data_IF_084792353973
#
_entry.id   IF_084792353973
#
_cell.length_a   1.000
_cell.length_b   1.000
_cell.length_c   1.000
_cell.angle_alpha   90.00
_cell.angle_beta   90.00
_cell.angle_gamma   90.00
#
_symmetry.space_group_name_H-M   'P 1'
#
loop_
_entity.id
_entity.type
_entity.pdbx_description
1 polymer ?
#
# COMPACT_ATOMS: atom_id res chain seq x y z
N UNK A 1 -13.48 -55.61 25.85
CA UNK A 1 -12.52 -55.46 24.84
C UNK A 1 -13.02 -53.56 24.68
N UNK A 2 -12.38 -53.06 24.61
CA UNK A 2 -12.48 -51.71 24.56
C UNK A 2 -12.21 -51.38 22.92
N UNK A 3 -13.78 -50.42 22.63
CA UNK A 3 -13.63 -50.06 21.34
C UNK A 3 -12.91 -48.72 21.12
N UNK A 4 -12.16 -48.59 19.86
CA UNK A 4 -11.47 -47.56 20.05
C UNK A 4 -12.47 -46.03 19.62
N UNK A 5 -12.00 -45.18 19.92
CA UNK A 5 -13.02 -43.86 19.68
C UNK A 5 -12.13 -43.07 18.37
N UNK A 6 -13.31 -43.23 17.32
CA UNK A 6 -12.65 -42.62 16.17
C UNK A 6 -13.17 -41.08 16.32
N UNK A 7 -11.13 -40.63 16.46
CA UNK A 7 -11.35 -39.14 16.52
C UNK A 7 -11.81 -38.89 14.77
N UNK A 8 -13.17 -38.51 14.12
CA UNK A 8 -13.18 -37.68 13.32
C UNK A 8 -12.63 -36.16 13.58
N UNK A 9 -11.66 -36.34 12.50
CA UNK A 9 -11.38 -34.78 12.47
C UNK A 9 -12.23 -33.97 11.52
N UNK A 10 -13.00 -32.78 12.06
CA UNK A 10 -13.75 -32.22 11.73
C UNK A 10 -13.39 -31.53 10.06
N UNK A 11 -14.28 -32.08 9.15
CA UNK A 11 -14.07 -31.41 7.73
C UNK A 11 -13.59 -29.76 8.06
N UNK A 12 -12.38 -29.58 7.52
CA UNK A 12 -11.96 -28.27 7.34
C UNK A 12 -12.96 -27.45 6.29
N UNK A 13 -13.60 -26.52 6.96
CA UNK A 13 -14.51 -25.26 6.30
C UNK A 13 -13.95 -24.80 5.80
N UNK A 14 -14.31 -24.67 3.96
CA UNK A 14 -13.73 -23.83 3.32
C UNK A 14 -13.90 -22.09 3.10
N UNK A 15 -14.65 -21.53 4.32
CA UNK A 15 -14.96 -20.64 5.07
C UNK A 15 -14.84 -19.90 6.39
N UNK A 16 -13.74 -19.03 6.82
CA UNK A 16 -13.89 -19.12 8.35
C UNK A 16 -15.09 -17.69 9.01
N UNK A 17 -15.71 -17.39 8.02
CA UNK A 17 -16.92 -16.80 8.66
C UNK A 17 -18.25 -17.57 8.04
N UNK A 18 -19.28 -17.73 8.59
CA UNK A 18 -20.52 -18.05 8.54
C UNK A 18 -20.97 -17.13 6.61
N UNK A 19 -21.59 -17.45 6.20
CA UNK A 19 -21.61 -16.80 4.82
C UNK A 19 -22.19 -15.36 4.78
N UNK A 20 -22.83 -15.14 5.61
CA UNK A 20 -23.92 -13.94 5.57
C UNK A 20 -23.23 -13.26 6.38
N UNK A 21 -21.97 -13.18 7.91
CA UNK A 21 -20.80 -12.41 8.16
C UNK A 21 -20.19 -11.72 7.54
N UNK A 22 -19.33 -13.16 6.53
CA UNK A 22 -18.66 -12.42 5.46
C UNK A 22 -18.65 -11.90 4.46
N UNK A 23 -20.11 -11.29 3.75
CA UNK A 23 -20.99 -10.57 3.59
C UNK A 23 -20.74 -9.22 3.93
N UNK A 24 -21.30 -8.97 5.10
CA UNK A 24 -21.47 -8.09 5.96
C UNK A 24 -19.60 -7.41 6.36
N UNK A 25 -18.30 -8.22 6.29
CA UNK A 25 -17.18 -7.67 6.34
C UNK A 25 -16.42 -7.23 4.92
N UNK A 26 -16.99 -7.80 4.00
CA UNK A 26 -16.97 -7.67 2.53
C UNK A 26 -17.14 -6.24 2.51
N UNK A 27 -18.52 -6.17 2.67
CA UNK A 27 -19.22 -4.82 2.52
C UNK A 27 -18.28 -3.18 2.51
N UNK A 28 -17.43 -3.28 3.74
CA UNK A 28 -16.47 -2.45 4.37
C UNK A 28 -15.73 -1.89 2.58
N UNK A 29 -14.74 -2.76 2.04
CA UNK A 29 -14.57 -2.12 0.58
C UNK A 29 -14.93 -1.39 -0.06
N UNK A 30 -16.06 -1.89 -0.89
CA UNK A 30 -16.61 -1.03 -1.94
C UNK A 30 -17.36 0.39 -1.50
N UNK A 31 -17.50 0.14 0.45
CA UNK A 31 -18.38 1.12 0.28
C UNK A 31 -17.12 2.17 0.89
N UNK A 32 -15.50 1.79 1.31
CA UNK A 32 -14.80 2.32 1.37
C UNK A 32 -14.21 3.17 0.31
N UNK A 33 -14.35 2.71 -0.79
CA UNK A 33 -14.27 2.58 -2.43
C UNK A 33 -15.21 3.87 -2.19
N UNK A 34 -16.15 3.85 -2.61
CA UNK A 34 -17.45 4.88 -2.58
C UNK A 34 -17.52 6.16 -2.08
N UNK A 35 -17.00 6.05 -0.73
CA UNK A 35 -16.48 7.22 0.27
C UNK A 35 -15.54 7.73 -0.34
N UNK A 36 -14.29 7.17 -0.85
CA UNK A 36 -13.26 7.55 -1.49
C UNK A 36 -13.57 8.93 -2.94
N UNK A 37 -14.64 7.74 -3.50
CA UNK A 37 -14.88 7.94 -4.92
C UNK A 37 -15.83 10.20 -4.59
N UNK A 38 -16.27 9.96 -3.84
CA UNK A 38 -17.41 10.95 -2.73
C UNK A 38 -16.52 12.21 -2.80
N UNK A 39 -15.63 11.74 -1.34
CA UNK A 39 -14.19 13.07 -1.19
C UNK A 39 -13.77 13.47 -1.77
N UNK A 40 -12.93 12.45 -3.37
CA UNK A 40 -11.70 13.10 -3.94
C UNK A 40 -11.85 13.07 -5.22
N UNK A 41 -13.50 12.84 -5.77
CA UNK A 41 -13.98 12.95 -7.07
C UNK A 41 -14.73 13.88 -7.11
N UNK A 42 -16.08 14.02 -6.35
CA UNK A 42 -17.46 14.78 -6.73
C UNK A 42 -17.18 15.72 -5.68
N UNK A 43 -16.70 15.90 -4.48
CA UNK A 43 -17.20 16.88 -3.47
C UNK A 43 -16.12 17.99 -3.57
N UNK A 44 -16.58 19.20 -2.57
CA UNK A 44 -16.29 20.71 -2.84
C UNK A 44 -14.67 20.56 -3.17
N UNK A 45 -13.71 19.98 -2.80
CA UNK A 45 -12.15 19.63 -3.15
C UNK A 45 -12.07 19.15 -4.09
N UNK A 46 -12.57 18.48 -4.90
CA UNK A 46 -12.87 17.87 -6.35
C UNK A 46 -13.29 19.06 -7.41
N UNK A 47 -13.82 19.29 -7.17
CA UNK A 47 -14.77 20.91 -7.64
C UNK A 47 -13.50 21.74 -7.90
N UNK A 48 -13.22 22.35 -6.98
CA UNK A 48 -11.80 23.06 -6.72
C UNK A 48 -10.87 22.81 -7.46
N UNK A 49 -10.43 21.83 -6.73
CA UNK A 49 -9.57 21.24 -8.36
C UNK A 49 -9.54 21.05 -9.63
N UNK A 50 -10.52 20.63 -10.21
CA UNK A 50 -11.05 20.25 -11.55
C UNK A 50 -10.65 21.93 -12.12
N UNK A 51 -11.11 23.09 -11.12
CA UNK A 51 -10.62 24.74 -12.12
C UNK A 51 -9.73 24.60 -12.17
N UNK A 52 -8.83 24.45 -11.08
CA UNK A 52 -6.88 24.50 -11.41
C UNK A 52 -6.58 23.82 -12.37
N UNK A 53 -7.35 22.28 -12.59
CA UNK A 53 -6.60 21.69 -13.67
C UNK A 53 -7.06 22.01 -14.74
N UNK A 54 -7.90 22.68 -15.28
CA UNK A 54 -8.41 22.66 -16.17
C UNK A 54 -7.54 24.18 -16.89
N UNK A 55 -7.21 25.00 -15.72
CA UNK A 55 -6.21 25.89 -16.39
C UNK A 55 -4.53 25.27 -16.68
N UNK A 56 -4.20 24.11 -16.18
CA UNK A 56 -3.17 23.31 -16.58
C UNK A 56 -3.22 22.93 -17.92
N UNK A 57 -5.03 22.57 -18.54
CA UNK A 57 -5.09 22.05 -19.53
C UNK A 57 -4.89 23.57 -20.64
N UNK A 58 -4.44 24.60 -20.30
CA UNK A 58 -4.26 25.76 -21.52
C UNK A 58 -2.77 25.56 -22.03
N UNK A 59 -2.74 25.93 -23.06
CA UNK A 59 -1.69 26.03 -23.49
C UNK A 59 -0.88 27.01 -23.42
N UNK A 60 -1.40 27.96 -21.98
CA UNK A 60 -0.78 29.20 -21.45
C UNK A 60 0.29 28.53 -20.17
N UNK A 61 1.82 29.35 -19.67
CA UNK A 61 1.87 29.19 -19.21
C UNK A 61 1.49 28.83 -17.64
N UNK A 62 1.49 27.87 -17.02
CA UNK A 62 0.80 27.83 -15.55
C UNK A 62 1.60 28.04 -14.82
N UNK A 63 1.29 28.84 -13.24
CA UNK A 63 2.31 29.43 -12.30
C UNK A 63 1.24 28.91 -10.85
N UNK A 64 1.74 28.07 -10.34
CA UNK A 64 1.21 27.79 -9.17
C UNK A 64 0.41 29.02 -7.98
N UNK A 65 -0.59 28.70 -7.21
CA UNK A 65 -0.76 29.71 -6.67
C UNK A 65 -0.08 30.15 -5.70
N UNK A 66 -0.28 31.85 -5.34
CA UNK A 66 1.01 32.03 -4.60
C UNK A 66 2.37 31.89 -4.49
N UNK A 67 2.66 31.29 -5.62
CA UNK A 67 4.24 31.51 -5.59
C UNK A 67 4.49 31.52 -7.16
N UNK A 68 5.96 32.04 -7.78
CA UNK A 68 6.70 32.12 -9.10
C UNK A 68 7.23 31.11 -9.95
N UNK A 69 6.81 29.64 -8.93
CA UNK A 69 6.99 28.44 -9.53
C UNK A 69 6.31 28.54 -11.02
N UNK A 70 6.67 28.19 -12.20
CA UNK A 70 6.00 28.02 -13.90
C UNK A 70 6.21 26.18 -13.51
N UNK A 71 5.19 25.64 -13.36
CA UNK A 71 4.91 24.05 -14.22
C UNK A 71 6.00 23.95 -15.23
N UNK A 72 6.76 23.25 -15.46
CA UNK A 72 7.40 22.14 -16.33
C UNK A 72 6.55 21.51 -17.04
N UNK A 73 6.53 21.73 -18.62
CA UNK A 73 5.83 21.14 -19.43
C UNK A 73 6.03 20.16 -20.31
N UNK A 74 7.21 20.23 -20.70
CA UNK A 74 8.07 18.98 -21.31
C UNK A 74 9.32 18.22 -20.42
N UNK A 75 9.04 16.76 -20.73
CA UNK A 75 9.95 15.84 -19.91
C UNK A 75 10.47 15.04 -21.07
N UNK A 76 9.52 14.57 -21.81
CA UNK A 76 9.80 13.52 -22.85
C UNK A 76 9.61 13.71 -23.73
N UNK A 77 9.38 14.88 -24.40
CA UNK A 77 8.91 15.55 -25.93
C UNK A 77 8.38 15.24 -26.86
N UNK A 78 7.37 13.78 -26.38
CA UNK A 78 5.44 13.54 -26.74
C UNK A 78 4.60 14.29 -26.13
N UNK A 79 3.44 14.97 -26.88
CA UNK A 79 3.00 16.30 -26.25
C UNK A 79 1.51 15.78 -25.30
N UNK A 80 1.38 14.32 -25.52
CA UNK A 80 0.36 13.69 -24.83
C UNK A 80 1.28 13.27 -23.86
N UNK A 81 2.04 12.83 -23.54
CA UNK A 81 2.44 11.90 -22.25
C UNK A 81 3.02 13.40 -21.56
N UNK A 82 3.71 14.28 -22.06
CA UNK A 82 4.33 15.52 -21.23
C UNK A 82 3.21 16.11 -20.86
N UNK A 83 1.74 16.57 -21.46
CA UNK A 83 0.52 17.02 -20.78
C UNK A 83 0.33 16.08 -19.63
N UNK A 84 0.16 14.74 -19.90
CA UNK A 84 0.11 13.64 -18.64
C UNK A 84 1.05 13.91 -17.50
N UNK A 85 1.90 13.91 -17.64
CA UNK A 85 2.76 14.25 -16.61
C UNK A 85 2.98 15.49 -15.92
N UNK A 86 2.94 16.34 -16.48
CA UNK A 86 2.62 18.38 -16.36
C UNK A 86 1.06 18.06 -15.15
N UNK A 87 0.34 17.11 -15.30
CA UNK A 87 -0.94 16.84 -14.96
C UNK A 87 -0.59 16.24 -13.42
N UNK A 88 0.40 15.52 -13.37
CA UNK A 88 0.78 14.28 -12.36
C UNK A 88 1.58 15.32 -11.11
N UNK A 89 2.38 16.18 -11.67
CA UNK A 89 3.22 17.16 -11.44
C UNK A 89 2.95 17.88 -10.76
N UNK A 90 1.38 18.72 -11.61
CA UNK A 90 0.83 19.65 -10.68
C UNK A 90 0.33 18.86 -9.48
N UNK A 91 -0.24 17.73 -9.53
CA UNK A 91 -0.93 17.42 -8.37
C UNK A 91 -0.11 16.76 -6.83
N UNK A 92 1.01 16.86 -7.56
CA UNK A 92 2.18 16.20 -6.18
C UNK A 92 3.45 17.57 -5.87
N UNK A 93 3.79 18.44 -6.92
CA UNK A 93 4.50 19.23 -6.50
C UNK A 93 4.51 20.17 -5.04
N UNK A 94 3.09 20.59 -4.75
CA UNK A 94 2.97 21.79 -3.87
C UNK A 94 3.21 20.23 -2.46
N UNK A 95 3.22 19.29 -2.81
CA UNK A 95 3.68 18.65 -1.35
C UNK A 95 5.42 18.06 -1.57
N UNK A 96 5.78 17.76 -2.49
CA UNK A 96 7.54 17.50 -2.64
C UNK A 96 8.43 18.64 -2.53
N UNK A 97 7.69 19.97 -3.27
CA UNK A 97 8.77 21.28 -2.85
C UNK A 97 8.53 21.78 -1.77
N UNK A 98 7.26 21.59 -1.43
CA UNK A 98 6.83 22.14 0.12
C UNK A 98 6.63 23.37 0.49
N UNK A 99 5.65 23.80 -0.85
CA UNK A 99 4.90 25.13 -1.29
C UNK A 99 3.68 25.31 -0.04
N UNK A 100 3.40 23.89 0.42
CA UNK A 100 2.39 24.15 1.76
C UNK A 100 3.28 22.80 2.68
N UNK A 101 3.23 22.91 3.71
CA UNK A 101 4.28 22.37 5.07
C UNK A 101 3.02 21.43 5.25
N UNK A 102 1.76 21.54 5.78
CA UNK A 102 1.24 20.70 6.26
C UNK A 102 1.19 19.13 4.87
N UNK A 103 0.75 19.96 3.91
CA UNK A 103 1.14 18.88 2.67
C UNK A 103 2.54 17.96 2.27
N UNK A 104 3.41 18.85 2.59
CA UNK A 104 4.55 17.86 2.65
C UNK A 104 4.74 16.97 3.15
N UNK A 105 4.24 16.98 4.48
CA UNK A 105 4.28 16.07 6.00
C UNK A 105 3.66 15.43 5.56
N UNK A 106 1.90 15.17 5.19
CA UNK A 106 1.01 14.79 5.01
C UNK A 106 1.79 13.60 3.39
N UNK A 107 2.36 14.17 2.68
CA UNK A 107 2.66 13.30 1.20
C UNK A 107 3.86 12.53 1.51
N UNK A 108 5.01 12.95 2.61
CA UNK A 108 5.62 12.15 2.95
C UNK A 108 4.74 10.78 3.76
N UNK A 109 4.25 11.41 4.79
CA UNK A 109 3.99 10.30 5.45
C UNK A 109 3.09 8.93 4.93
N UNK A 110 2.49 9.82 3.82
CA UNK A 110 1.32 8.87 3.06
C UNK A 110 2.38 8.09 2.59
N UNK A 111 3.28 8.37 1.42
CA UNK A 111 3.88 8.00 0.43
C UNK A 111 5.19 6.56 1.06
N UNK A 112 5.61 6.94 2.22
CA UNK A 112 6.40 6.44 2.74
C UNK A 112 5.68 4.93 3.50
N UNK A 113 4.80 5.30 4.08
CA UNK A 113 3.28 4.76 4.76
C UNK A 113 2.73 3.47 4.13
N UNK A 114 3.07 3.39 2.65
CA UNK A 114 2.10 2.93 1.40
C UNK A 114 2.93 1.61 1.13
N UNK A 115 4.65 1.55 1.44
CA UNK A 115 5.12 0.71 1.39
C UNK A 115 5.13 -0.67 1.66
N UNK A 116 4.56 -1.11 2.99
CA UNK A 116 3.91 -1.98 3.49
C UNK A 116 2.63 -2.60 2.30
N UNK A 117 2.08 -1.75 1.90
CA UNK A 117 0.63 -2.16 1.11
C UNK A 117 0.95 -2.47 -0.06
N UNK A 118 2.66 -1.87 -0.88
CA UNK A 118 2.81 -2.59 -2.14
C UNK A 118 3.81 -3.84 -1.62
N UNK A 119 4.75 -4.20 -0.74
CA UNK A 119 4.87 -5.54 -0.26
C UNK A 119 3.94 -5.96 0.01
N UNK A 120 3.04 -6.02 0.78
CA UNK A 120 1.74 -7.65 0.68
C UNK A 120 1.37 -7.78 -0.73
N UNK A 121 0.86 -6.63 -1.88
CA UNK A 121 0.45 -7.03 -2.49
C UNK A 121 1.55 -8.10 -3.34
N UNK A 122 2.93 -7.61 -3.80
CA UNK A 122 3.62 -8.07 -4.52
C UNK A 122 3.68 -9.65 -4.24
N UNK A 123 3.82 -9.87 -2.70
CA UNK A 123 4.27 -11.06 -1.81
C UNK A 123 2.68 -11.84 -1.94
N UNK A 124 1.89 -11.54 -1.99
CA UNK A 124 0.43 -12.31 -2.28
C UNK A 124 0.00 -12.45 -4.22
N UNK A 125 0.71 -11.86 -4.47
CA UNK A 125 0.54 -11.82 -5.94
C UNK A 125 1.53 -13.08 -6.31
N UNK A 126 2.62 -13.06 -5.70
CA UNK A 126 3.98 -14.15 -6.17
C UNK A 126 3.35 -15.31 -5.46
N UNK A 127 2.82 -15.79 -4.81
CA UNK A 127 1.93 -16.70 -4.04
C UNK A 127 1.55 -18.05 -5.45
N UNK A 128 2.23 -19.27 -5.41
CA UNK A 128 2.32 -20.17 -6.36
C UNK A 128 0.52 -20.27 -6.87
N UNK A 129 -0.26 -19.91 -5.41
CA UNK A 129 -1.86 -20.15 -5.70
C UNK A 129 -2.16 -19.68 -5.98
N UNK A 130 -2.03 -18.00 -6.39
CA UNK A 130 -2.43 -16.84 -6.48
C UNK A 130 -1.95 -16.67 -8.47
N UNK A 131 -1.30 -17.78 -9.04
CA UNK A 131 -1.04 -17.53 -10.63
C UNK A 131 -2.43 -17.11 -11.23
N UNK A 132 -2.52 -16.33 -12.56
CA UNK A 132 -3.13 -15.96 -13.17
C UNK A 132 -4.37 -15.42 -12.34
N UNK A 133 -5.11 -15.29 -10.93
CA UNK A 133 -5.88 -14.53 -10.31
C UNK A 133 -5.83 -12.87 -10.47
N UNK A 134 -6.95 -12.34 -10.32
CA UNK A 134 -6.99 -10.95 -10.43
C UNK A 134 -6.07 -10.09 -9.86
N UNK A 135 -5.68 -10.85 -8.46
CA UNK A 135 -4.57 -10.17 -7.70
C UNK A 135 -3.12 -10.54 -7.89
N UNK A 136 -2.95 -11.08 -9.18
CA UNK A 136 -2.01 -11.35 -9.50
C UNK A 136 -1.28 -10.35 -10.86
N UNK A 137 -2.20 -9.63 -11.55
CA UNK A 137 -1.60 -8.42 -12.03
C UNK A 137 -1.71 -7.27 -11.44
N UNK A 138 -0.35 -7.05 -10.34
CA UNK A 138 -0.03 -6.07 -9.98
C UNK A 138 0.36 -4.69 -10.52
N UNK A 139 0.86 -4.63 -12.09
CA UNK A 139 0.63 -3.49 -13.03
C UNK A 139 -0.41 -3.01 -13.74
N UNK A 140 -1.64 -4.01 -13.44
CA UNK A 140 -3.20 -3.61 -13.92
C UNK A 140 -3.42 -2.28 -12.83
N UNK A 141 -3.25 -2.95 -11.83
CA UNK A 141 -3.97 -2.54 -10.15
C UNK A 141 -3.18 -1.08 -10.07
N UNK A 142 -1.54 -1.05 -10.39
CA UNK A 142 -1.07 0.10 -10.86
C UNK A 142 -1.08 0.96 -10.74
N UNK A 143 -1.51 0.78 -12.61
CA UNK A 143 -2.20 1.73 -13.41
C UNK A 143 -3.35 2.43 -13.08
N UNK A 144 -4.51 1.83 -12.38
CA UNK A 144 -5.69 2.45 -11.58
C UNK A 144 -5.48 3.06 -10.03
N UNK A 145 -4.82 2.37 -9.46
CA UNK A 145 -4.35 3.15 -8.22
C UNK A 145 -3.66 4.84 -8.54
N UNK A 146 -3.10 4.71 -9.31
CA UNK A 146 -1.33 5.84 -9.82
C UNK A 146 -2.67 6.96 -10.43
N UNK A 147 -3.68 6.54 -11.59
CA UNK A 147 -4.12 7.73 -12.36
C UNK A 147 -5.77 7.96 -11.36
N UNK A 148 -6.48 6.90 -11.20
CA UNK A 148 -7.81 6.96 -10.64
C UNK A 148 -8.22 7.17 -9.22
N UNK A 149 -6.86 6.90 -8.29
CA UNK A 149 -6.94 7.10 -7.03
C UNK A 149 -6.64 5.80 -6.39
N UNK A 150 -6.12 5.45 -5.21
CA UNK A 150 -5.42 4.52 -4.37
C UNK A 150 -6.59 4.08 -3.58
N UNK A 151 -7.28 5.10 -2.84
CA UNK A 151 -8.47 5.00 -2.11
C UNK A 151 -9.52 4.38 -2.54
N UNK A 152 -9.64 4.45 -3.84
CA UNK A 152 -10.81 3.70 -4.72
C UNK A 152 -10.19 2.17 -5.24
N UNK A 153 -9.26 1.91 -5.58
CA UNK A 153 -8.73 0.20 -6.46
C UNK A 153 -8.18 0.15 -5.16
N UNK A 154 -7.67 0.29 -3.83
CA UNK A 154 -6.86 -0.13 -3.27
C UNK A 154 -8.11 -1.08 -2.53
N UNK A 155 -8.75 -0.63 -1.73
CA UNK A 155 -10.01 -1.47 -1.26
C UNK A 155 -10.35 -2.60 -1.68
N UNK A 156 -10.88 -2.22 -3.34
CA UNK A 156 -11.31 -3.31 -4.34
C UNK A 156 -10.06 -4.39 -4.91
N UNK A 157 -8.87 -4.28 -4.32
CA UNK A 157 -7.99 -5.25 -4.37
C UNK A 157 -8.14 -6.02 -3.13
N UNK A 158 -7.92 -5.27 -2.05
CA UNK A 158 -8.43 -6.27 -0.68
C UNK A 158 -9.25 -6.98 -1.02
N UNK A 159 -10.58 -6.61 -0.90
CA UNK A 159 -12.03 -7.79 -1.46
C UNK A 159 -11.57 -8.60 -2.64
N UNK A 160 -10.85 -8.23 -3.49
CA UNK A 160 -10.20 -9.23 -4.91
C UNK A 160 -9.72 -10.23 -4.03
N UNK A 161 -8.91 -10.18 -2.89
CA UNK A 161 -7.72 -10.86 -2.42
C UNK A 161 -8.48 -11.79 -1.20
N UNK A 162 -9.51 -11.03 -0.51
CA UNK A 162 -10.17 -11.62 0.25
C UNK A 162 -10.83 -13.45 -0.37
N UNK A 163 -11.92 -12.99 -1.47
CA UNK A 163 -12.45 -13.39 -2.51
C UNK A 163 -11.99 -14.74 -3.23
N UNK A 164 -10.32 -14.24 -3.13
CA UNK A 164 -9.40 -15.58 -4.15
C UNK A 164 -8.21 -16.37 -3.06
N UNK A 165 -8.12 -15.70 -1.81
CA UNK A 165 -7.25 -15.96 -0.68
C UNK A 165 -8.16 -17.12 0.11
N UNK A 166 -9.00 -16.74 0.48
CA UNK A 166 -9.55 -17.81 1.61
C UNK A 166 -9.48 -19.23 1.23
N UNK A 167 -9.37 -19.57 -0.22
CA UNK A 167 -9.62 -20.75 -1.29
C UNK A 167 -8.69 -21.42 -1.37
N UNK A 168 -7.25 -20.51 -1.59
CA UNK A 168 -6.25 -21.04 -1.95
C UNK A 168 -5.08 -21.17 -1.40
N UNK A 169 -4.86 -20.23 -0.31
CA UNK A 169 -4.33 -20.10 0.95
C UNK A 169 -4.25 -21.26 2.04
N UNK A 170 -6.00 -21.44 2.22
CA UNK A 170 -6.15 -21.62 3.41
C UNK A 170 -7.21 -23.51 2.98
N UNK A 171 -7.44 -23.70 1.57
CA UNK A 171 -7.88 -24.75 1.01
C UNK A 171 -7.52 -26.07 1.67
N UNK A 172 -8.60 -27.29 1.49
CA UNK A 172 -8.65 -28.42 1.90
C UNK A 172 -7.04 -29.44 1.42
N UNK A 173 -6.17 -28.99 0.56
CA UNK A 173 -5.22 -29.68 0.00
C UNK A 173 -3.73 -28.66 0.79
N UNK A 174 -4.01 -28.03 1.43
CA UNK A 174 -3.24 -27.85 2.37
C UNK A 174 -1.43 -27.84 2.08
N UNK A 175 -1.45 -27.54 1.00
CA UNK A 175 -0.01 -27.44 0.58
C UNK A 175 0.29 -25.39 0.54
N UNK A 176 0.65 -25.63 1.42
CA UNK A 176 1.39 -24.04 1.73
C UNK A 176 2.11 -23.62 0.58
N UNK A 177 1.39 -22.60 -0.24
CA UNK A 177 2.11 -22.33 -1.44
C UNK A 177 3.11 -20.92 -1.51
N UNK A 178 4.42 -21.32 -1.27
CA UNK A 178 5.10 -20.23 -1.18
C UNK A 178 5.60 -19.80 -1.87
N UNK A 179 6.12 -18.36 -1.59
CA UNK A 179 6.63 -17.96 -3.11
C UNK A 179 7.66 -18.28 -3.16
N UNK A 180 7.69 -18.21 -4.77
CA UNK A 180 9.30 -18.67 -5.31
C UNK A 180 10.21 -17.74 -4.99
N UNK A 181 11.49 -18.30 -4.36
CA UNK A 181 12.67 -18.17 -3.91
C UNK A 181 13.15 -16.92 -4.78
N UNK A 182 13.09 -17.46 -6.23
CA UNK A 182 13.66 -16.19 -6.95
C UNK A 182 12.96 -15.05 -6.89
N UNK A 183 11.14 -14.85 -6.50
CA UNK A 183 10.74 -13.95 -6.63
C UNK A 183 11.21 -13.38 -5.02
N UNK A 184 11.18 -14.31 -4.77
CA UNK A 184 11.47 -13.00 -2.57
C UNK A 184 12.94 -12.86 -2.99
N UNK A 185 14.00 -13.40 -2.97
CA UNK A 185 15.25 -12.52 -3.21
C UNK A 185 15.10 -11.12 -3.98
N UNK A 186 14.49 -11.12 -4.83
CA UNK A 186 14.08 -10.03 -6.19
C UNK A 186 13.26 -8.75 -5.54
N UNK A 187 12.59 -9.26 -4.41
CA UNK A 187 11.41 -8.35 -4.17
C UNK A 187 11.88 -7.33 -3.41
N UNK A 188 13.41 -7.11 -2.45
CA UNK A 188 13.65 -6.02 -1.67
C UNK A 188 14.27 -5.10 -2.55
N UNK A 189 15.12 -5.26 -3.20
CA UNK A 189 16.37 -4.95 -4.07
C UNK A 189 15.00 -3.85 -5.18
N UNK A 190 13.98 -4.92 -6.00
CA UNK A 190 12.84 -4.07 -6.42
C UNK A 190 12.30 -3.07 -5.63
N UNK A 191 12.00 -2.59 -4.73
CA UNK A 191 10.83 -2.01 -3.83
C UNK A 191 12.03 -0.77 -3.88
N UNK A 192 13.35 -0.92 -3.22
CA UNK A 192 14.09 0.08 -2.67
C UNK A 192 14.17 0.71 -3.68
N UNK A 193 14.38 0.17 -5.15
CA UNK A 193 14.89 1.20 -6.06
C UNK A 193 13.71 1.54 -7.34
N UNK A 194 12.95 0.84 -7.17
CA UNK A 194 11.39 1.17 -7.96
C UNK A 194 10.64 1.90 -7.12
N UNK A 195 10.73 1.75 -5.97
CA UNK A 195 9.63 3.34 -5.00
C UNK A 195 10.03 3.69 -3.37
N UNK A 196 11.40 2.88 -3.41
CA UNK A 196 11.55 4.00 -2.27
C UNK A 196 12.77 5.01 -2.75
N UNK A 197 13.74 4.68 -3.50
CA UNK A 197 14.68 5.83 -3.80
C UNK A 197 14.19 6.98 -4.71
N UNK A 198 13.36 6.68 -5.55
CA UNK A 198 12.58 7.50 -6.42
C UNK A 198 11.62 8.60 -5.69
N UNK A 199 10.89 8.16 -4.45
CA UNK A 199 10.05 9.09 -3.68
C UNK A 199 11.15 9.68 -2.81
N UNK A 200 12.22 9.02 -2.46
CA UNK A 200 12.95 9.85 -1.54
C UNK A 200 14.25 11.05 -2.32
N UNK A 201 14.21 10.87 -3.88
CA UNK A 201 14.73 11.96 -4.78
C UNK A 201 13.67 13.47 -4.83
N UNK A 202 12.35 12.62 -4.46
CA UNK A 202 11.47 13.93 -4.97
C UNK A 202 11.10 15.17 -3.58
N UNK A 203 12.00 14.58 -2.73
CA UNK A 203 12.08 15.55 -1.27
C UNK A 203 13.24 16.07 -1.59
N UNK A 204 14.53 15.99 -2.02
CA UNK A 204 16.03 16.73 -1.51
C UNK A 204 16.14 17.84 -1.98
N UNK A 205 15.99 18.49 -0.58
CA UNK A 205 15.94 20.08 -0.30
C UNK A 205 16.97 20.78 -1.18
N UNK A 206 18.26 20.25 -1.76
CA UNK A 206 19.23 21.00 -2.87
C UNK A 206 18.62 20.66 -3.62
N UNK A 207 17.55 20.60 -4.42
CA UNK A 207 17.12 20.49 -6.37
C UNK A 207 16.60 21.75 -6.79
N UNK A 208 17.33 22.18 -7.67
CA UNK A 208 16.48 23.48 -8.51
C UNK A 208 15.13 22.89 -8.75
N UNK A 209 13.98 24.01 -8.49
CA UNK A 209 12.83 23.70 -8.80
C UNK A 209 12.70 22.47 -10.15
N UNK A 210 13.32 22.92 -11.12
CA UNK A 210 12.99 22.38 -12.39
C UNK A 210 13.24 20.50 -12.08
N UNK A 211 14.81 19.94 -11.51
CA UNK A 211 15.16 19.35 -11.18
C UNK A 211 14.32 18.40 -10.63
N UNK A 212 13.49 19.20 -9.30
CA UNK A 212 12.22 18.63 -8.62
C UNK A 212 11.00 18.29 -8.91
N UNK A 213 10.61 18.86 -10.33
CA UNK A 213 9.80 18.42 -11.41
C UNK A 213 9.71 17.33 -12.20
N UNK A 214 11.35 17.13 -12.32
CA UNK A 214 11.67 15.99 -13.30
C UNK A 214 11.03 14.72 -11.94
N UNK A 215 11.68 15.05 -10.77
CA UNK A 215 11.95 13.64 -9.93
C UNK A 215 10.18 13.36 -9.95
N UNK A 216 9.66 14.52 -9.81
CA UNK A 216 8.20 13.99 -9.04
C UNK A 216 7.76 13.36 -10.66
N UNK A 217 8.10 13.65 -11.72
CA UNK A 217 7.67 13.17 -13.28
C UNK A 217 8.20 11.70 -13.16
N UNK A 218 9.53 11.44 -12.81
CA UNK A 218 10.44 10.23 -13.10
C UNK A 218 9.60 9.22 -12.10
N UNK A 219 9.36 9.48 -10.36
CA UNK A 219 8.43 8.89 -9.60
C UNK A 219 6.91 8.08 -10.22
N UNK A 220 6.45 9.46 -11.16
CA UNK A 220 5.06 8.67 -11.47
C UNK A 220 4.98 7.26 -11.76
N UNK A 221 5.89 6.82 -12.91
CA UNK A 221 5.88 5.28 -13.02
C UNK A 221 6.07 4.37 -12.04
N UNK A 222 6.74 5.42 -10.76
CA UNK A 222 7.36 4.14 -9.61
C UNK A 222 6.84 2.59 -9.18
N UNK A 223 5.14 2.57 -9.10
CA UNK A 223 4.70 0.93 -9.92
C UNK A 223 5.05 0.20 -10.54
N UNK A 224 5.26 0.44 -11.69
CA UNK A 224 5.95 -0.35 -12.92
C UNK A 224 7.50 -0.60 -12.76
N UNK A 225 7.87 0.46 -12.38
CA UNK A 225 9.64 0.19 -12.00
C UNK A 225 9.09 -0.97 -10.95
N UNK A 226 8.80 -1.03 -9.90
CA UNK A 226 9.18 -2.37 -9.30
C UNK A 226 8.77 -3.74 -9.51
N UNK A 227 7.03 -3.59 -10.67
CA UNK A 227 6.94 -4.87 -11.16
C UNK A 227 8.03 -5.33 -12.44
N UNK A 228 8.91 -3.87 -12.61
CA UNK A 228 9.82 -4.33 -14.20
C UNK A 228 11.29 -4.71 -13.47
N UNK A 229 11.46 -4.07 -12.47
CA UNK A 229 12.66 -4.52 -11.51
C UNK A 229 12.56 -5.83 -11.13
N UNK A 230 11.10 -6.34 -10.17
CA UNK A 230 11.16 -7.73 -9.59
C UNK A 230 11.03 -8.68 -10.54
N UNK A 231 10.69 -8.57 -11.76
CA UNK A 231 10.66 -9.33 -13.11
C UNK A 231 11.89 -9.70 -13.21
N UNK A 232 12.95 -8.70 -14.01
CA UNK A 232 13.95 -8.74 -14.04
C UNK A 232 14.53 -9.58 -13.26
N UNK A 233 14.77 -8.89 -11.98
CA UNK A 233 15.50 -9.99 -10.49
C UNK A 233 15.24 -10.94 -10.38
N UNK A 234 13.75 -11.56 -10.64
CA UNK A 234 13.41 -12.79 -10.42
C UNK A 234 14.17 -13.78 -11.54
N UNK A 235 14.30 -13.18 -13.00
CA UNK A 235 14.62 -14.33 -13.71
C UNK A 235 16.27 -14.61 -13.19
N UNK A 236 16.91 -12.92 -13.09
CA UNK A 236 18.09 -13.54 -12.76
C UNK A 236 18.32 -14.59 -11.91
N UNK A 237 17.61 -14.32 -10.47
CA UNK A 237 17.92 -15.14 -9.71
C UNK A 237 17.61 -16.82 -10.20
N UNK A 238 16.67 -16.98 -10.72
CA UNK A 238 16.12 -18.52 -10.93
C UNK A 238 17.47 -18.92 -11.70
N UNK A 239 17.95 -18.70 -12.78
CA UNK A 239 19.25 -19.20 -13.18
C UNK A 239 20.46 -19.59 -12.19
N UNK A 240 20.34 -19.02 -10.71
CA UNK A 240 21.14 -19.44 -9.96
C UNK A 240 21.19 -20.97 -8.49
N UNK A 241 19.82 -21.65 -9.19
CA UNK A 241 19.60 -21.53 -7.84
C UNK A 241 19.02 -23.65 -7.61
N UNK A 242 19.44 -24.45 -6.62
CA UNK A 242 19.00 -25.79 -6.09
C UNK A 242 17.91 -26.14 -5.39
N UNK A 243 17.06 -27.15 -6.15
CA UNK A 243 15.64 -27.05 -5.67
C UNK A 243 15.80 -27.69 -4.30
N UNK A 244 16.75 -27.84 -3.64
CA UNK A 244 16.15 -28.59 -2.12
C UNK A 244 16.21 -27.55 -0.75
N UNK A 245 16.77 -25.80 -1.21
CA UNK A 245 17.04 -25.27 -0.22
C UNK A 245 15.49 -24.26 0.11
N UNK A 246 14.61 -24.23 -1.17
CA UNK A 246 13.94 -23.17 -1.52
C UNK A 246 12.85 -22.49 -0.57
N UNK A 247 12.30 -23.47 0.16
CA UNK A 247 11.33 -23.03 1.04
C UNK A 247 11.36 -22.19 2.02
N UNK A 248 12.42 -22.61 2.79
CA UNK A 248 12.85 -22.30 4.21
C UNK A 248 13.28 -21.04 4.01
N UNK A 249 14.43 -20.97 2.83
CA UNK A 249 14.94 -19.28 2.32
C UNK A 249 14.26 -18.70 1.46
N UNK A 250 13.39 -18.79 1.36
CA UNK A 250 11.72 -17.65 0.45
C UNK A 250 11.10 -16.99 1.56
N UNK A 251 10.70 -17.66 2.58
CA UNK A 251 9.87 -16.80 3.59
C UNK A 251 11.23 -16.19 4.66
N UNK A 252 12.16 -16.31 4.77
CA UNK A 252 13.45 -15.77 5.39
C UNK A 252 13.20 -14.22 4.65
N UNK A 253 13.46 -14.32 3.10
CA UNK A 253 12.94 -12.78 2.58
C UNK A 253 11.75 -12.18 2.49
N UNK A 254 10.59 -13.53 2.42
CA UNK A 254 9.47 -12.27 2.39
C UNK A 254 9.29 -11.99 3.90
N UNK A 255 9.62 -13.03 4.89
CA UNK A 255 9.67 -11.56 6.29
C UNK A 255 10.35 -10.10 6.35
N UNK A 256 12.01 -10.73 5.71
CA UNK A 256 12.54 -9.31 5.68
C UNK A 256 12.07 -8.23 4.63
N UNK A 257 11.42 -8.78 3.63
CA UNK A 257 10.56 -7.90 3.08
C UNK A 257 9.99 -7.14 4.09
N UNK A 258 8.92 -7.73 4.77
CA UNK A 258 7.87 -6.58 5.72
C UNK A 258 8.42 -6.00 6.86
N UNK A 259 9.73 -6.77 7.26
CA UNK A 259 10.15 -5.87 8.62
C UNK A 259 10.77 -4.97 8.13
N UNK A 260 11.58 -4.78 6.50
CA UNK A 260 11.88 -3.71 5.94
C UNK A 260 10.78 -2.67 5.88
N UNK A 261 9.69 -2.76 4.79
CA UNK A 261 8.79 -1.89 4.59
C UNK A 261 8.10 -1.34 6.33
N UNK A 262 7.71 -1.97 7.22
CA UNK A 262 7.49 -1.69 8.17
C UNK A 262 8.44 -0.67 8.86
N UNK A 263 9.32 -1.22 9.15
CA UNK A 263 10.54 0.02 9.89
C UNK A 263 10.72 1.40 8.88
N UNK A 264 10.36 1.33 7.62
CA UNK A 264 10.68 2.63 6.66
C UNK A 264 9.23 3.15 6.77
N UNK A 265 8.04 2.47 7.18
CA UNK A 265 6.77 3.22 7.62
C UNK A 265 6.74 4.05 8.70
N UNK A 266 7.28 3.12 10.28
CA UNK A 266 7.38 3.19 11.46
C UNK A 266 8.59 4.77 11.35
N UNK A 267 10.02 4.60 11.38
CA UNK A 267 10.37 5.99 10.75
C UNK A 267 9.68 7.14 10.49
N UNK A 268 8.89 7.23 8.87
CA UNK A 268 8.52 8.41 8.79
C UNK A 268 6.81 8.87 9.36
N UNK A 269 6.63 7.70 10.26
CA UNK A 269 5.41 7.96 11.18
C UNK A 269 5.75 8.39 12.19
N UNK A 270 6.90 7.98 12.64
CA UNK A 270 7.85 8.52 14.23
C UNK A 270 8.18 10.18 13.67
N UNK A 271 8.80 10.40 12.63
CA UNK A 271 9.05 11.21 12.43
C UNK A 271 7.98 12.91 11.97
N UNK A 272 7.13 12.32 11.30
CA UNK A 272 5.79 13.38 10.98
C UNK A 272 5.31 13.59 12.77
N UNK A 273 4.88 12.61 13.13
CA UNK A 273 4.44 13.08 14.97
C UNK A 273 5.27 14.00 15.50
N UNK A 274 7.00 13.56 16.06
CA UNK A 274 7.85 14.06 16.27
C UNK A 274 7.59 15.80 16.07
N UNK A 275 7.75 16.02 14.70
CA UNK A 275 7.47 17.12 13.60
C UNK A 275 6.48 17.82 13.68
N UNK A 276 5.18 17.32 14.05
CA UNK A 276 4.01 17.67 14.35
C UNK A 276 3.89 18.46 15.61
N UNK A 277 4.59 17.26 16.51
CA UNK A 277 4.38 18.08 18.50
C UNK A 277 5.04 18.91 18.63
N UNK A 278 6.04 18.86 17.74
CA UNK A 278 7.24 19.95 18.44
C UNK A 278 8.02 21.79 17.41
N UNK A 279 6.76 21.53 16.30
CA UNK A 279 7.15 22.66 15.60
C UNK A 279 6.22 23.73 16.35
N UNK A 280 6.83 24.93 15.89
CA UNK A 280 6.58 26.33 15.82
C UNK A 280 5.19 26.91 15.16
N UNK A 281 5.19 25.67 14.09
CA UNK A 281 4.37 26.91 12.76
C UNK A 281 3.24 26.05 12.94
N UNK A 282 2.06 27.11 13.02
CA UNK A 282 0.66 26.93 13.37
C UNK A 282 -0.05 25.96 12.32
N UNK A 283 0.96 26.09 10.98
CA UNK A 283 0.46 25.02 9.84
C UNK A 283 0.85 23.24 9.79
N UNK A 284 1.41 23.65 11.00
CA UNK A 284 2.70 22.23 10.97
C UNK A 284 2.01 21.26 12.36
N UNK A 285 0.73 21.04 12.49
CA UNK A 285 0.33 19.97 14.08
C UNK A 285 -0.27 18.69 13.09
N UNK A 286 -0.92 17.91 13.64
CA UNK A 286 -1.48 16.84 13.86
C UNK A 286 -2.67 16.86 13.22
N UNK A 287 -3.71 17.98 13.66
CA UNK A 287 -4.61 18.32 12.71
C UNK A 287 -4.70 18.69 11.18
N UNK A 288 -3.52 19.63 11.08
CA UNK A 288 -3.63 19.92 10.15
C UNK A 288 -3.14 18.72 8.77
N UNK A 289 -2.03 17.97 9.33
CA UNK A 289 -1.18 17.79 8.69
C UNK A 289 -2.41 16.06 8.45
N UNK A 290 -3.01 15.68 9.35
CA UNK A 290 -3.07 14.04 9.11
C UNK A 290 -4.96 13.85 9.04
N UNK A 291 -5.91 15.34 9.99
CA UNK A 291 -7.06 15.21 9.51
C UNK A 291 -7.35 14.95 8.47
N UNK A 292 -8.47 15.03 7.29
CA UNK A 292 -8.89 15.38 6.32
C UNK A 292 -10.18 16.55 7.00
N UNK A 293 -10.17 18.16 6.82
CA UNK A 293 -11.09 18.78 6.88
C UNK A 293 -11.53 19.72 6.32
N UNK A 294 -12.69 19.66 5.99
CA UNK A 294 -13.68 20.49 5.26
C UNK A 294 -13.27 21.93 5.62
N UNK A 295 -13.21 22.73 4.47
CA UNK A 295 -12.90 24.04 4.21
C UNK A 295 -13.63 24.96 3.61
N UNK A 296 -14.28 25.91 4.33
CA UNK A 296 -15.15 27.10 3.67
C UNK A 296 -14.62 27.74 2.40
N UNK A 297 -13.34 27.27 2.17
CA UNK A 297 -12.66 27.74 0.63
C UNK A 297 -11.43 27.17 0.67
N UNK A 298 -11.22 26.68 -0.71
CA UNK A 298 -10.87 26.05 -1.35
C UNK A 298 -9.34 26.57 -2.45
N UNK A 299 -8.35 26.11 -1.87
CA UNK A 299 -6.80 27.00 -2.65
C UNK A 299 -6.31 25.45 -3.36
N UNK A 300 -5.78 25.26 -4.09
CA UNK A 300 -5.14 24.13 -5.01
C UNK A 300 -4.34 23.35 -3.86
N UNK A 301 -3.19 24.33 -3.33
CA UNK A 301 -2.84 23.17 -2.35
C UNK A 301 -3.61 22.48 -0.85
N UNK A 302 -4.27 23.18 -0.45
CA UNK A 302 -5.32 22.79 0.66
C UNK A 302 -6.62 21.64 0.15
N UNK A 303 -6.79 22.00 -1.11
CA UNK A 303 -7.65 20.87 -1.93
C UNK A 303 -6.82 19.36 -1.86
N UNK A 304 -5.43 19.73 -2.36
CA UNK A 304 -4.72 18.66 -2.86
C UNK A 304 -4.30 17.99 -1.54
N UNK A 305 -4.17 18.42 -0.44
CA UNK A 305 -3.85 17.84 1.03
C UNK A 305 -5.11 16.86 0.97
N UNK A 306 -6.18 17.83 1.20
CA UNK A 306 -7.39 16.95 1.58
C UNK A 306 -8.08 15.68 1.02
N UNK A 307 -7.43 15.98 -0.63
CA UNK A 307 -7.66 14.73 -1.51
C UNK A 307 -6.53 13.59 -1.00
N UNK A 308 -5.18 13.66 -0.35
CA UNK A 308 -4.30 13.16 -0.05
C UNK A 308 -4.38 12.36 1.31
N UNK A 309 -5.04 13.45 2.14
CA UNK A 309 -5.45 13.02 3.25
C UNK A 309 -6.35 11.95 3.22
N UNK A 310 -7.64 12.05 2.52
CA UNK A 310 -8.49 11.12 2.60
C UNK A 310 -8.29 9.91 1.78
N UNK A 311 -6.74 10.10 0.61
CA UNK A 311 -6.32 8.78 -0.12
C UNK A 311 -5.93 7.98 0.95
N UNK A 312 -4.88 8.49 1.65
CA UNK A 312 -4.17 7.91 3.12
C UNK A 312 -4.96 7.09 4.19
N UNK A 313 -6.02 7.64 4.94
CA UNK A 313 -7.08 7.49 5.25
C UNK A 313 -7.40 5.84 5.24
N UNK A 314 -8.33 6.09 3.83
CA UNK A 314 -9.25 5.13 3.07
C UNK A 314 -7.93 3.89 2.84
N UNK A 315 -7.07 4.26 2.17
CA UNK A 315 -5.56 3.28 2.21
C UNK A 315 -5.51 2.03 3.33
N UNK A 316 -5.04 3.23 4.31
CA UNK A 316 -4.69 2.80 5.89
C UNK A 316 -5.86 1.70 6.65
N UNK A 317 -7.12 2.37 6.64
CA UNK A 317 -8.31 1.71 6.76
C UNK A 317 -8.69 -0.17 6.19
N UNK A 318 -8.55 0.48 4.94
CA UNK A 318 -8.94 -0.84 4.24
C UNK A 318 -7.44 -2.06 4.06
N UNK A 319 -6.20 -2.08 4.62
CA UNK A 319 -5.49 -2.16 5.25
C UNK A 319 -5.54 -3.09 6.37
N UNK A 320 -5.94 -2.19 7.26
CA UNK A 320 -6.47 -2.69 8.78
C UNK A 320 -7.49 -3.82 8.84
N UNK A 321 -8.68 -3.25 8.63
CA UNK A 321 -9.65 -4.17 7.76
C UNK A 321 -9.44 -5.60 7.79
N UNK A 322 -8.05 -5.82 6.41
CA UNK A 322 -7.68 -6.96 5.89
C UNK A 322 -6.97 -7.73 6.44
N UNK A 323 -6.12 -6.85 7.13
CA UNK A 323 -5.51 -7.15 8.25
C UNK A 323 -5.94 -8.50 9.45
N UNK A 324 -7.08 -7.56 10.04
CA UNK A 324 -8.00 -8.17 10.82
C UNK A 324 -8.80 -9.67 10.53
N UNK A 325 -8.83 -9.27 9.34
CA UNK A 325 -9.97 -10.89 8.62
C UNK A 325 -8.80 -11.81 8.45
N UNK A 326 -7.39 -11.52 7.86
CA UNK A 326 -6.48 -12.29 8.24
C UNK A 326 -6.01 -13.21 9.36
N UNK A 327 -5.81 -12.03 10.40
CA UNK A 327 -5.92 -12.49 12.03
C UNK A 327 -7.05 -13.51 12.18
N UNK A 328 -8.32 -12.98 11.73
CA UNK A 328 -9.55 -13.70 11.97
C UNK A 328 -9.39 -15.32 11.37
N UNK A 329 -8.79 -15.51 9.90
CA UNK A 329 -8.64 -16.25 9.26
C UNK A 329 -7.60 -17.66 9.98
N UNK A 330 -6.70 -17.11 10.30
CA UNK A 330 -5.23 -17.49 10.66
C UNK A 330 -5.96 -18.47 12.26
N UNK A 331 -6.77 -18.03 13.01
CA UNK A 331 -7.46 -18.05 14.21
C UNK A 331 -8.27 -19.24 13.72
N UNK A 332 -9.00 -18.95 12.89
CA UNK A 332 -10.84 -20.31 13.22
C UNK A 332 -10.20 -21.32 11.91
N UNK A 333 -9.12 -21.37 11.05
CA UNK A 333 -8.79 -22.26 10.43
C UNK A 333 -7.65 -23.45 11.12
N UNK A 334 -7.52 -22.76 12.76
CA UNK A 334 -7.05 -23.83 13.80
C UNK A 334 -5.14 -23.33 13.49
N UNK A 335 -4.80 -22.55 12.85
CA UNK A 335 -3.20 -21.95 12.43
C UNK A 335 -2.31 -21.54 13.87
N UNK A 336 -3.44 -21.09 14.62
CA UNK A 336 -2.80 -20.38 15.90
C UNK A 336 -3.70 -20.54 17.09
N UNK A 337 -4.02 -20.33 17.85
CA UNK A 337 -4.39 -20.26 19.39
C UNK A 337 -4.28 -19.11 19.84
N UNK A 338 -4.87 -17.65 18.87
CA UNK A 338 -4.44 -16.36 19.59
C UNK A 338 -6.11 -15.40 19.53
N UNK A 339 -6.27 -14.96 20.75
CA UNK A 339 -7.37 -14.15 20.83
C UNK A 339 -7.44 -13.03 20.16
N UNK A 340 -8.39 -13.31 18.96
CA UNK A 340 -8.57 -12.13 17.99
C UNK A 340 -9.08 -10.65 18.32
N UNK A 341 -9.58 -10.63 19.45
CA UNK A 341 -9.82 -9.13 19.97
C UNK A 341 -8.41 -8.62 20.60
N UNK A 342 -7.22 -9.47 21.11
CA UNK A 342 -6.02 -8.93 21.23
C UNK A 342 -5.58 -8.61 20.34
N UNK A 343 -5.11 -9.26 19.09
CA UNK A 343 -3.99 -8.82 18.10
C UNK A 343 -4.82 -7.87 17.23
N UNK A 344 -6.22 -7.59 17.62
CA UNK A 344 -6.80 -6.38 17.52
C UNK A 344 -6.28 -4.98 17.79
N UNK A 345 -6.50 -5.32 19.39
CA UNK A 345 -6.10 -4.16 20.41
C UNK A 345 -4.67 -4.17 20.24
N UNK A 346 -3.14 -4.61 19.79
CA UNK A 346 -1.86 -4.84 19.29
C UNK A 346 -2.22 -3.97 17.97
N UNK A 347 -2.70 -4.53 17.39
CA UNK A 347 -2.42 -3.70 16.04
C UNK A 347 -3.05 -2.38 16.28
N UNK A 348 -4.31 -2.18 16.90
CA UNK A 348 -4.19 -0.23 17.26
C UNK A 348 -3.23 0.15 17.89
N UNK A 349 -2.38 -0.69 18.78
CA UNK A 349 -1.75 0.22 19.23
C UNK A 349 -0.58 0.68 18.80
N UNK A 350 0.11 -0.80 17.90
CA UNK A 350 0.82 -0.24 16.88
C UNK A 350 0.59 0.43 16.06
N UNK A 351 -0.37 0.86 15.23
CA UNK A 351 -1.17 1.80 13.73
C UNK A 351 -0.71 3.00 14.63
N UNK A 352 -1.57 3.16 16.28
CA UNK A 352 -1.17 4.82 16.64
C UNK A 352 0.29 4.89 16.98
N UNK A 353 1.09 4.10 17.60
CA UNK A 353 2.76 4.51 18.00
C UNK A 353 3.93 4.08 17.04
N UNK A 354 3.18 3.11 16.29
CA UNK A 354 4.34 2.94 15.08
C UNK A 354 3.64 3.25 13.58
N UNK A 355 2.53 3.69 13.47
CA UNK A 355 2.06 4.00 12.10
C UNK A 355 0.92 2.76 11.67
N UNK A 356 0.05 3.44 10.73
CA UNK A 356 -0.71 2.22 10.20
C UNK A 356 -0.09 1.40 9.10
N UNK A 357 1.16 1.90 8.86
CA UNK A 357 1.72 0.91 7.64
C UNK A 357 2.33 -0.10 8.60
N UNK A 358 2.92 0.33 9.48
CA UNK A 358 3.71 -0.64 9.94
C UNK A 358 3.01 -1.50 10.86
N UNK A 359 2.07 -1.42 11.52
CA UNK A 359 0.79 -2.36 12.05
C UNK A 359 0.28 -3.38 10.73
N UNK A 360 -0.32 -2.95 9.86
CA UNK A 360 -0.33 -3.74 8.40
C UNK A 360 1.17 -4.73 8.26
N UNK A 361 2.13 -3.94 8.22
CA UNK A 361 3.57 -4.82 7.90
C UNK A 361 3.78 -6.17 9.08
N UNK A 362 3.61 -5.90 10.19
CA UNK A 362 3.52 -6.71 11.18
C UNK A 362 2.54 -7.99 11.58
N UNK A 363 1.14 -7.60 10.58
CA UNK A 363 0.42 -8.50 10.82
C UNK A 363 0.87 -9.62 9.88
N UNK A 364 1.25 -8.77 8.72
CA UNK A 364 1.47 -9.62 7.52
C UNK A 364 3.22 -10.55 7.60
N UNK A 365 3.54 -9.89 8.70
CA UNK A 365 4.80 -10.92 9.35
C UNK A 365 4.45 -12.11 9.92
N UNK A 366 4.22 -11.52 11.10
CA UNK A 366 3.14 -12.79 11.94
C UNK A 366 2.29 -13.79 11.21
N UNK A 367 1.61 -13.71 10.21
CA UNK A 367 0.75 -14.48 9.44
C UNK A 367 2.01 -15.29 8.68
N UNK A 368 3.16 -14.99 8.31
CA UNK A 368 4.21 -15.81 7.87
C UNK A 368 4.28 -17.11 8.58
N UNK A 369 5.05 -16.75 9.72
CA UNK A 369 5.19 -17.49 10.62
C UNK A 369 4.32 -18.77 11.47
N UNK A 370 3.17 -18.02 11.17
CA UNK A 370 1.71 -19.27 11.39
C UNK A 370 1.44 -20.39 10.11
N UNK A 371 1.97 -19.74 8.62
CA UNK A 371 1.68 -20.62 7.67
C UNK A 371 2.73 -21.97 7.62
N UNK A 372 3.90 -21.22 8.03
CA UNK A 372 4.58 -22.37 8.36
C UNK A 372 4.52 -23.27 9.08
N UNK A 373 3.50 -23.28 10.35
CA UNK A 373 3.34 -24.54 11.87
C UNK A 373 2.21 -25.46 11.37
N UNK A 374 1.45 -25.02 10.06
CA UNK A 374 0.58 -26.04 9.25
C UNK A 374 0.62 -26.79 8.79
N UNK A 375 2.18 -27.20 8.52
CA UNK A 375 2.85 -28.27 7.71
C UNK A 375 3.20 -29.41 8.42
N UNK A 376 2.19 -30.31 8.25
CA UNK A 376 2.82 -31.52 9.03
C UNK A 376 3.84 -31.82 8.91
N UNK A 377 4.84 -32.06 10.37
CA UNK A 377 6.10 -32.60 10.47
C UNK A 377 6.26 -33.89 9.84
N UNK A 378 6.39 -34.32 8.80
CA UNK A 378 6.46 -35.49 7.96
C UNK A 378 7.50 -36.76 9.05
N UNK A 379 7.18 -37.42 9.89
CA UNK A 379 7.70 -38.32 10.73
C UNK A 379 9.18 -38.53 9.81
N UNK A 380 10.41 -38.38 10.31
CA UNK A 380 11.48 -38.21 10.54
C UNK A 380 11.61 -40.15 10.07
#
# INVERSE_FOLDING_TARGET
>A
MATPKSSTKPAMTTHSFPPSRQWVVYMVFPALAALATWYMRLGPAAEALASYFGLIMEPKPFFFPDSDIQLRRTYVGIDALDTFLSFLVAAFLPGAAGLNKAFQLQQLHFLFSFLPVLATWSVEAARQGSAWKIISFTSFWSLFYQTVGGAIFIPLWYLAFLLTTSRTVYGANNSNHPVPLPQAKALIPALLIGYVVPTTLMYLPFLGIETQQFMVALWQPAPLFVNGLWAVGSWISAGTERPEQNKKNSEKYVKAVYLLSGVVSAIVHLGVMWTCLTSDNPAVNLGEVLVPVERSTWGMATSLLFVFQVDFWVIMAAGLVAAWVVVWDVHHLGLADVGTGKIVAVTIVVAVVLGPGAAISGVWYWREGKLRQAVPRGKR
#
